data_IF_063221045092
#
_entry.id   IF_063221045092
#
_cell.length_a   1.000
_cell.length_b   1.000
_cell.length_c   1.000
_cell.angle_alpha   90.00
_cell.angle_beta   90.00
_cell.angle_gamma   90.00
#
_symmetry.space_group_name_H-M   'P 1'
#
loop_
_entity.id
_entity.type
_entity.pdbx_description
1 polymer ?
#
# COMPACT_ATOMS: atom_id res chain seq x y z
N UNK A 1 -0.33 4.94 -15.23
CA UNK A 1 -0.06 5.70 -14.04
C UNK A 1 -0.65 4.85 -12.90
N UNK A 2 0.57 5.15 -12.05
CA UNK A 2 -0.42 4.37 -10.85
C UNK A 2 -0.98 5.39 -9.70
N UNK A 3 -2.03 5.12 -9.14
CA UNK A 3 -2.85 6.04 -8.07
C UNK A 3 -3.18 5.77 -7.21
N UNK A 4 -3.27 6.39 -5.97
CA UNK A 4 -3.49 5.70 -4.56
C UNK A 4 -4.57 6.56 -4.30
N UNK A 5 -4.98 5.86 -3.06
CA UNK A 5 -6.11 6.49 -2.54
C UNK A 5 -6.65 6.30 -0.92
N UNK A 6 -6.64 6.88 0.18
CA UNK A 6 -7.14 6.45 1.42
C UNK A 6 -8.72 6.23 1.09
N UNK A 7 -9.25 4.89 1.74
CA UNK A 7 -10.27 4.73 0.78
C UNK A 7 -10.82 4.67 2.84
N UNK A 8 -10.54 4.60 3.24
CA UNK A 8 -10.99 4.21 5.00
C UNK A 8 -11.50 6.19 5.66
N UNK A 9 -12.45 6.60 6.13
CA UNK A 9 -12.21 7.61 6.95
C UNK A 9 -11.27 8.33 7.56
N UNK A 10 -11.39 8.87 7.71
CA UNK A 10 -10.32 9.74 9.10
C UNK A 10 -10.73 9.84 10.29
N UNK A 11 -9.91 9.94 11.51
CA UNK A 11 -10.03 10.16 12.80
C UNK A 11 -10.05 8.96 13.76
N UNK A 12 -11.24 8.41 14.51
CA UNK A 12 -10.76 7.54 15.55
C UNK A 12 -10.59 6.30 14.91
N UNK A 13 -10.89 5.71 13.39
CA UNK A 13 -10.83 4.49 13.20
C UNK A 13 -9.54 4.31 13.51
N UNK A 14 -8.97 2.85 14.58
CA UNK A 14 -7.73 2.55 14.18
C UNK A 14 -7.22 1.67 13.43
N UNK A 15 -7.75 2.06 11.68
CA UNK A 15 -7.52 1.19 10.78
C UNK A 15 -7.41 1.87 9.66
N UNK A 16 -6.33 2.55 8.66
CA UNK A 16 -6.28 3.32 7.47
C UNK A 16 -6.24 2.15 5.91
N UNK A 17 -7.22 2.47 5.45
CA UNK A 17 -6.85 1.55 4.01
C UNK A 17 -5.98 2.20 3.06
N UNK A 18 -4.90 2.12 2.75
CA UNK A 18 -4.36 3.24 1.67
C UNK A 18 -4.21 1.94 0.04
N UNK A 19 -5.06 2.59 -1.35
CA UNK A 19 -5.14 1.59 -2.11
C UNK A 19 -4.30 1.90 -3.63
N UNK A 20 -3.93 0.99 -3.65
CA UNK A 20 -2.76 1.85 -5.09
C UNK A 20 -3.24 1.07 -6.35
N UNK A 21 -3.20 1.48 -7.04
CA UNK A 21 -4.07 0.44 -9.11
C UNK A 21 -3.27 1.41 -10.00
N UNK A 22 -2.34 0.52 -10.86
CA UNK A 22 -1.81 1.12 -11.69
C UNK A 22 -0.68 0.17 -12.00
N UNK A 23 -0.05 0.62 -12.99
CA UNK A 23 1.07 -0.56 -13.40
C UNK A 23 2.05 -0.62 -12.80
N UNK A 24 2.54 0.23 -11.65
CA UNK A 24 3.58 0.45 -10.94
C UNK A 24 3.39 -0.43 -9.64
N UNK A 25 2.09 -1.05 -9.63
CA UNK A 25 2.20 -1.05 -8.07
C UNK A 25 2.54 -2.56 -7.48
N UNK A 26 2.71 -3.42 -8.36
CA UNK A 26 3.64 -4.59 -8.56
C UNK A 26 5.02 -3.88 -8.08
N UNK A 27 5.47 -3.33 -8.19
CA UNK A 27 6.79 -2.92 -7.90
C UNK A 27 7.31 -2.02 -6.69
N UNK A 28 5.62 -0.93 -6.56
CA UNK A 28 5.68 -0.74 -5.15
C UNK A 28 5.67 -1.59 -3.93
N UNK A 29 4.42 -2.30 -4.48
CA UNK A 29 4.18 -3.66 -3.29
C UNK A 29 5.80 -4.15 -3.13
N UNK A 30 6.31 -4.84 -3.76
CA UNK A 30 7.39 -5.50 -3.86
C UNK A 30 8.22 -4.68 -3.20
N UNK A 31 8.47 -3.19 -3.26
CA UNK A 31 9.62 -2.20 -2.65
C UNK A 31 9.14 -2.09 -1.16
N UNK A 32 7.84 -2.10 -0.77
CA UNK A 32 7.48 -1.61 0.44
C UNK A 32 7.00 -2.39 1.68
N UNK A 33 7.14 -4.07 0.67
CA UNK A 33 7.36 -5.17 1.92
C UNK A 33 8.58 -5.85 2.11
N UNK A 34 8.45 -6.59 3.29
CA UNK A 34 9.61 -7.54 2.80
C UNK A 34 9.17 -9.00 3.09
N UNK A 35 10.17 -9.80 2.53
CA UNK A 35 9.53 -11.20 2.58
C UNK A 35 9.29 -11.52 1.69
N UNK A 36 8.57 -12.94 1.51
CA UNK A 36 8.33 -13.06 -0.45
C UNK A 36 6.67 -12.41 -0.86
N UNK A 37 6.99 -12.44 -1.94
CA UNK A 37 5.77 -11.09 -2.60
C UNK A 37 4.30 -12.00 -2.10
N UNK A 38 3.26 -11.24 -1.42
CA UNK A 38 2.03 -11.83 -0.87
C UNK A 38 1.24 -12.71 -2.26
N UNK A 39 0.31 -13.59 -1.87
CA UNK A 39 0.02 -14.45 -2.61
C UNK A 39 -1.64 -13.73 -3.13
N UNK A 40 -1.81 -13.43 -4.53
CA UNK A 40 -2.89 -12.74 -4.94
C UNK A 40 -4.45 -12.92 -3.70
N UNK A 41 -5.25 -11.99 -3.84
CA UNK A 41 -6.27 -12.25 -3.46
C UNK A 41 -6.48 -12.69 -1.55
N UNK A 42 -4.77 -12.78 -1.21
CA UNK A 42 -4.93 -13.38 0.24
C UNK A 42 -4.40 -12.04 1.16
N UNK A 43 -5.24 -11.61 2.03
CA UNK A 43 -4.86 -10.75 3.51
C UNK A 43 -3.52 -11.53 4.37
N UNK A 44 -2.31 -10.70 3.86
CA UNK A 44 -1.09 -11.32 4.00
C UNK A 44 -0.43 -10.12 5.40
N UNK A 45 -0.53 -10.64 6.49
CA UNK A 45 0.24 -9.80 7.62
C UNK A 45 2.02 -9.93 7.13
N UNK A 46 2.25 -8.30 6.64
CA UNK A 46 3.61 -7.65 6.29
C UNK A 46 4.45 -6.62 7.27
N UNK A 47 5.58 -6.47 7.28
CA UNK A 47 6.37 -5.12 7.57
C UNK A 47 6.31 -4.35 6.23
N UNK A 48 5.60 -3.07 6.81
CA UNK A 48 5.47 -1.96 5.67
C UNK A 48 6.61 -1.61 5.71
N UNK A 49 7.79 -0.82 4.59
CA UNK A 49 8.97 -0.02 5.22
C UNK A 49 8.65 1.02 3.77
N UNK A 50 9.87 2.07 4.51
CA UNK A 50 10.18 2.60 3.44
C UNK A 50 11.19 2.27 2.31
N UNK A 51 10.96 2.73 0.87
CA UNK A 51 11.37 2.20 -0.30
C UNK A 51 13.08 2.39 0.01
N UNK A 52 13.27 3.76 0.97
CA UNK A 52 15.00 4.11 0.57
C UNK A 52 16.08 3.87 1.83
N UNK A 53 15.29 3.89 2.88
CA UNK A 53 16.09 3.38 3.74
C UNK A 53 16.01 1.87 4.55
N UNK A 54 14.42 1.10 4.70
CA UNK A 54 13.57 -0.20 4.51
C UNK A 54 13.42 -0.08 5.91
N UNK A 55 13.29 1.31 6.57
CA UNK A 55 12.79 1.49 7.87
C UNK A 55 11.08 1.21 7.71
N UNK A 56 10.87 0.44 8.83
CA UNK A 56 9.67 0.27 8.83
C UNK A 56 8.91 1.04 9.17
N UNK A 57 8.11 1.22 8.47
CA UNK A 57 6.59 2.08 8.73
C UNK A 57 5.52 1.50 10.06
N UNK A 58 5.52 0.24 9.36
CA UNK A 58 3.92 -0.61 10.18
C UNK A 58 4.10 -1.74 9.96
N UNK A 59 3.74 -2.12 10.37
CA UNK A 59 3.00 -4.19 10.21
C UNK A 59 1.36 -3.61 10.42
N UNK A 60 1.19 -4.37 8.64
CA UNK A 60 -0.03 -4.22 8.39
C UNK A 60 -0.58 -5.82 7.43
N UNK A 61 -1.88 -5.77 7.30
CA UNK A 61 -2.32 -6.62 6.22
C UNK A 61 -2.28 -5.68 5.25
N UNK A 62 -1.98 -7.18 3.84
CA UNK A 62 -1.31 -6.45 2.65
C UNK A 62 -2.02 -7.26 1.57
N UNK A 63 -2.81 -6.79 0.83
CA UNK A 63 -3.93 -7.93 -0.22
C UNK A 63 -3.36 -7.10 -1.78
N UNK A 64 -2.53 -8.62 -2.59
CA UNK A 64 -2.64 -7.91 -4.08
C UNK A 64 -3.47 -8.82 -4.94
N UNK A 65 -3.74 -7.54 -5.96
CA UNK A 65 -4.96 -7.61 -6.53
C UNK A 65 -4.38 -7.65 -8.14
N UNK A 66 -4.23 -8.29 -8.59
CA UNK A 66 -3.56 -8.36 -9.95
C UNK A 66 -4.92 -8.28 -10.87
N UNK A 67 -4.76 -7.65 -11.91
CA UNK A 67 -5.28 -7.20 -13.23
C UNK A 67 -5.39 -8.42 -13.67
N UNK A 68 -6.32 -8.24 -14.99
CA UNK A 68 -7.39 -8.02 -14.97
C UNK A 68 -8.50 -8.10 -14.24
N UNK A 69 -8.37 -9.09 -13.65
CA UNK A 69 -9.68 -9.35 -11.96
C UNK A 69 -9.63 -8.25 -11.07
N UNK A 70 -9.28 -7.09 -11.13
CA UNK A 70 -9.81 -5.96 -9.96
C UNK A 70 -10.67 -5.21 -10.31
N UNK A 71 -10.62 -4.32 -9.51
CA UNK A 71 -12.02 -3.34 -9.27
C UNK A 71 -11.36 -2.22 -10.93
N UNK A 72 -10.20 -2.00 -10.48
CA UNK A 72 -10.23 -0.86 -11.78
C UNK A 72 -9.61 -1.76 -13.30
N UNK A 73 -9.34 -3.28 -13.07
CA UNK A 73 -8.83 -3.75 -14.41
C UNK A 73 -7.41 -4.13 -14.47
N UNK A 74 -6.73 -3.27 -13.64
CA UNK A 74 -5.37 -2.87 -12.89
C UNK A 74 -4.51 -3.42 -12.54
N UNK A 75 -3.26 -3.47 -12.05
CA UNK A 75 -2.92 -4.32 -10.77
C UNK A 75 -3.62 -3.34 -9.92
N UNK A 76 -3.70 -4.15 -8.72
CA UNK A 76 -4.16 -3.13 -7.34
C UNK A 76 -3.42 -3.78 -6.04
N UNK A 77 -3.51 -3.10 -5.07
CA UNK A 77 -3.18 -3.41 -4.02
C UNK A 77 -3.77 -2.80 -2.99
N UNK A 78 -3.82 -3.17 -1.85
CA UNK A 78 -4.11 -2.58 -0.60
C UNK A 78 -3.49 -3.08 0.43
N UNK A 79 -3.02 -1.30 1.60
CA UNK A 79 -2.27 -1.27 2.83
C UNK A 79 -3.69 -1.03 3.85
N UNK A 80 -3.58 -1.94 4.90
CA UNK A 80 -4.01 -1.81 5.93
C UNK A 80 -2.90 -1.61 6.78
N UNK A 81 -3.25 -0.79 7.48
CA UNK A 81 -2.27 0.11 8.56
C UNK A 81 -2.80 0.85 10.08
N UNK A 82 -1.95 1.35 10.36
CA UNK A 82 -3.01 1.95 11.71
C UNK A 82 -3.06 3.28 11.42
N UNK A 83 -3.73 3.87 11.72
CA UNK A 83 -5.01 4.93 11.40
C UNK A 83 -4.26 6.70 11.61
N UNK A 84 -2.91 6.06 12.25
CA UNK A 84 -1.89 7.56 12.83
C UNK A 84 -1.55 8.11 11.80
N UNK A 85 -1.68 9.85 11.83
CA UNK A 85 -1.09 10.71 10.70
C UNK A 85 -0.16 10.05 10.27
N UNK A 86 0.92 10.14 10.87
CA UNK A 86 2.44 9.57 10.67
C UNK A 86 2.58 8.41 9.71
N UNK A 87 2.01 6.95 9.77
CA UNK A 87 1.76 6.21 9.10
C UNK A 87 0.84 6.45 8.18
N UNK A 88 0.21 6.81 7.93
CA UNK A 88 -1.32 7.51 6.60
C UNK A 88 0.43 8.02 5.91
N UNK A 89 0.93 9.08 6.67
CA UNK A 89 1.87 10.10 5.81
C UNK A 89 2.90 9.25 4.97
N UNK A 90 3.62 8.54 5.89
CA UNK A 90 4.68 8.10 5.27
C UNK A 90 3.92 7.01 4.34
N UNK A 91 2.75 6.29 4.21
CA UNK A 91 2.69 5.51 3.14
C UNK A 91 2.43 5.96 2.12
N UNK A 92 1.54 7.18 2.35
CA UNK A 92 1.69 7.73 1.27
C UNK A 92 2.47 8.14 -0.28
N UNK A 93 3.60 8.58 0.85
CA UNK A 93 4.58 9.56 0.57
C UNK A 93 5.50 8.53 -0.74
N UNK A 94 5.42 6.96 -0.79
CA UNK A 94 6.20 6.13 -0.98
C UNK A 94 5.11 5.79 -2.19
N UNK A 95 3.86 5.82 -2.20
CA UNK A 95 2.62 4.93 -3.07
C UNK A 95 2.15 5.95 -4.24
N UNK A 96 2.50 7.62 -3.83
CA UNK A 96 2.09 8.94 -4.38
C UNK A 96 2.90 8.26 -6.06
N UNK A 97 1.99 8.82 -6.39
CA UNK A 97 2.47 8.67 -8.60
C UNK A 97 3.44 9.88 -8.66
N UNK A 98 2.79 10.71 -8.21
CA UNK A 98 3.70 11.97 -8.14
C UNK A 98 5.29 12.28 -7.71
N UNK A 99 6.36 12.64 -8.17
CA UNK A 99 7.31 12.64 -7.43
C UNK A 99 7.22 14.37 -6.82
N UNK A 100 7.67 14.28 -5.11
CA UNK A 100 7.53 15.38 -4.76
C UNK A 100 8.72 16.75 -4.56
N UNK A 101 8.05 18.03 -5.10
CA UNK A 101 9.41 18.85 -5.76
C UNK A 101 9.72 19.38 -4.19
#
# INVERSE_FOLDING_TARGET
>A
MTIYALSSGSGISGIAVIRISGPETREILTKMTSGSFPKAKEATLKKITKIDTKEVIDQGIVIWLPGPQSYTGEDMAEFHVHGSRAVIEACLLYTSPSPRD
#
